data_IF_054571488774
#
_entry.id   IF_054571488774
#
_cell.length_a   1.000
_cell.length_b   1.000
_cell.length_c   1.000
_cell.angle_alpha   90.00
_cell.angle_beta   90.00
_cell.angle_gamma   90.00
#
_symmetry.space_group_name_H-M   'P 1'
#
loop_
_entity.id
_entity.type
_entity.pdbx_description
1 polymer ?
#
# COMPACT_ATOMS: atom_id res chain seq x y z
N UNK A 1 -9.57 1.81 16.31
CA UNK A 1 -9.66 2.90 15.35
C UNK A 1 -8.90 3.70 15.14
N UNK A 2 -7.85 3.93 14.37
CA UNK A 2 -6.38 4.62 14.25
C UNK A 2 -7.04 6.25 13.94
N UNK A 3 -6.00 6.76 14.24
CA UNK A 3 -6.64 8.54 13.90
C UNK A 3 -5.87 8.59 12.27
N UNK A 4 -6.83 9.27 11.64
CA UNK A 4 -6.24 10.08 10.04
C UNK A 4 -4.88 9.82 9.85
N UNK A 5 -4.15 10.44 10.74
CA UNK A 5 -2.79 10.75 10.89
C UNK A 5 -1.80 9.51 11.13
N UNK A 6 -2.77 8.43 11.75
CA UNK A 6 -1.37 7.51 12.33
C UNK A 6 -1.01 6.61 11.05
N UNK A 7 0.21 6.48 11.76
CA UNK A 7 1.28 6.33 10.22
C UNK A 7 1.02 4.61 9.99
N UNK A 8 0.48 4.23 8.35
CA UNK A 8 0.07 3.06 8.13
C UNK A 8 0.50 2.53 6.42
N UNK A 9 0.95 1.30 6.30
CA UNK A 9 1.35 1.01 5.53
C UNK A 9 0.49 -0.55 4.57
N UNK A 10 -0.41 0.48 3.38
CA UNK A 10 -0.90 -0.99 2.91
C UNK A 10 -0.46 -1.49 1.66
N UNK A 11 -0.82 -2.48 1.11
CA UNK A 11 -0.04 -3.64 0.36
C UNK A 11 -1.72 -3.84 -0.61
N UNK A 12 -1.01 -3.42 -2.05
CA UNK A 12 -2.01 -3.91 -2.95
C UNK A 12 -1.46 -4.69 -3.54
N UNK A 13 -2.25 -5.99 -3.45
CA UNK A 13 -1.88 -7.07 -4.48
C UNK A 13 -2.28 -7.34 -5.57
N UNK A 14 -1.52 -7.63 -6.64
CA UNK A 14 -2.14 -7.84 -8.39
C UNK A 14 -1.27 -8.47 -8.94
N UNK A 15 -1.99 -8.83 -10.41
CA UNK A 15 -1.51 -10.15 -10.88
C UNK A 15 -0.97 -8.94 -11.93
N UNK A 16 0.15 -9.34 -12.78
CA UNK A 16 1.04 -9.02 -13.22
C UNK A 16 0.51 -8.24 -14.67
N UNK A 17 -0.32 -8.84 -14.96
CA UNK A 17 -1.42 -8.72 -16.15
C UNK A 17 -1.48 -6.91 -16.27
N UNK A 18 -1.69 -6.30 -15.06
CA UNK A 18 -2.37 -4.95 -14.83
C UNK A 18 -0.81 -4.21 -14.11
N UNK A 19 0.01 -4.72 -14.53
CA UNK A 19 1.27 -4.21 -14.23
C UNK A 19 1.08 -2.17 -15.16
N UNK A 20 0.76 -1.95 -15.96
CA UNK A 20 0.67 -0.68 -16.66
C UNK A 20 -0.95 -0.02 -15.88
N UNK A 21 -1.55 -0.67 -15.09
CA UNK A 21 -2.47 -0.08 -14.54
C UNK A 21 -2.67 0.43 -12.79
N UNK A 22 -1.34 0.54 -12.86
CA UNK A 22 -0.97 1.29 -11.14
C UNK A 22 -1.43 2.54 -10.84
N UNK A 23 -1.79 3.47 -11.82
CA UNK A 23 -2.02 4.72 -11.64
C UNK A 23 -3.89 4.87 -11.32
N UNK A 24 -4.30 3.80 -12.27
CA UNK A 24 -5.82 3.76 -11.96
C UNK A 24 -6.40 2.91 -10.52
N UNK A 25 -4.83 1.62 -10.14
CA UNK A 25 -5.51 0.53 -9.19
C UNK A 25 -5.02 1.76 -7.85
N UNK A 26 -4.07 2.62 -7.86
CA UNK A 26 -4.09 3.90 -7.04
C UNK A 26 -5.55 4.76 -6.71
N UNK A 27 -5.56 5.37 -7.47
CA UNK A 27 -6.43 6.11 -7.95
C UNK A 27 -8.06 5.83 -7.27
N UNK A 28 -8.61 4.27 -8.37
CA UNK A 28 -9.49 4.04 -7.17
C UNK A 28 -9.52 3.50 -5.95
N UNK A 29 -8.66 3.07 -5.43
CA UNK A 29 -8.13 2.59 -3.83
C UNK A 29 -8.21 4.24 -3.11
N UNK A 30 -7.80 5.55 -3.49
CA UNK A 30 -8.11 6.10 -2.88
C UNK A 30 -9.72 6.84 -2.58
N UNK A 31 -10.13 6.83 -4.28
CA UNK A 31 -12.00 7.15 -4.42
C UNK A 31 -12.53 6.27 -3.15
N UNK A 32 -11.96 5.25 -2.72
CA UNK A 32 -13.15 4.19 -1.94
C UNK A 32 -12.29 4.51 -0.42
N UNK A 33 -10.98 4.75 -0.34
CA UNK A 33 -10.45 4.19 1.25
C UNK A 33 -9.63 5.73 1.65
N UNK A 34 -9.52 6.48 0.63
CA UNK A 34 -8.76 7.74 1.09
C UNK A 34 -8.52 9.20 1.59
N UNK A 35 -8.08 9.66 2.15
CA UNK A 35 -8.31 11.08 2.11
C UNK A 35 -8.58 11.89 0.98
N UNK A 36 -8.48 12.74 1.40
CA UNK A 36 -9.09 14.55 -0.13
C UNK A 36 -7.92 14.41 -0.40
N UNK A 37 -7.95 14.55 -1.93
CA UNK A 37 -6.28 14.49 -2.54
C UNK A 37 -5.34 15.74 -2.51
N UNK A 38 -5.88 16.94 -1.32
CA UNK A 38 -5.62 18.31 -1.62
C UNK A 38 -4.11 18.38 -0.50
N UNK A 39 -4.05 17.61 0.26
CA UNK A 39 -3.07 17.40 1.29
C UNK A 39 -2.51 15.79 1.40
N UNK A 40 -2.55 15.32 0.89
CA UNK A 40 -2.47 13.33 1.04
C UNK A 40 -1.10 13.31 0.99
N UNK A 41 -0.50 13.23 2.22
CA UNK A 41 1.01 12.59 2.82
C UNK A 41 1.15 10.80 2.50
N UNK A 42 1.45 10.69 1.39
CA UNK A 42 1.51 9.28 1.07
C UNK A 42 2.92 8.85 -0.15
N UNK A 43 3.31 7.85 -0.23
CA UNK A 43 4.77 7.43 -1.04
C UNK A 43 3.87 5.93 -1.55
N UNK A 44 3.80 5.67 -2.82
CA UNK A 44 3.57 4.67 -3.59
C UNK A 44 5.38 4.28 -4.04
N UNK A 45 5.30 2.64 -3.42
CA UNK A 45 6.42 2.10 -4.22
C UNK A 45 5.67 0.73 -5.18
N UNK A 46 6.33 0.49 -6.25
CA UNK A 46 5.80 -0.12 -7.25
C UNK A 46 6.88 -1.46 -7.26
N UNK A 47 6.50 -2.76 -6.50
CA UNK A 47 7.16 -3.56 -6.61
C UNK A 47 7.04 -4.74 -7.12
N UNK A 48 8.34 -5.49 -8.35
CA UNK A 48 8.05 -6.41 -9.36
C UNK A 48 7.92 -7.55 -8.25
N UNK A 49 7.42 -8.55 -9.64
CA UNK A 49 6.88 -9.89 -8.70
C UNK A 49 7.97 -10.34 -8.53
N UNK A 50 8.16 -11.67 -7.63
CA UNK A 50 8.86 -12.44 -7.72
C UNK A 50 8.70 -13.80 -8.13
N UNK A 51 9.09 -15.00 -7.70
CA UNK A 51 8.93 -16.20 -8.29
C UNK A 51 7.40 -16.51 -8.23
N UNK A 52 6.29 -15.31 -8.32
CA UNK A 52 4.43 -15.64 -8.57
C UNK A 52 4.51 -14.67 -9.61
N UNK A 53 3.23 -14.75 -9.72
CA UNK A 53 2.52 -13.72 -11.13
C UNK A 53 1.92 -12.68 -10.56
N UNK A 54 2.12 -12.83 -8.70
CA UNK A 54 2.09 -11.24 -8.23
C UNK A 54 2.49 -9.61 -8.08
N UNK A 55 2.39 -8.98 -8.65
CA UNK A 55 3.29 -7.60 -8.04
C UNK A 55 2.07 -6.63 -6.99
N UNK A 56 3.16 -6.11 -6.41
CA UNK A 56 2.35 -5.26 -4.94
C UNK A 56 2.84 -3.82 -5.25
N UNK A 57 2.00 -3.03 -4.64
CA UNK A 57 2.15 -1.59 -4.70
C UNK A 57 2.11 -1.40 -3.13
N UNK A 58 3.22 -1.01 -2.64
CA UNK A 58 3.07 -0.51 -1.02
C UNK A 58 3.16 1.23 -0.87
N UNK A 59 1.69 1.36 0.06
CA UNK A 59 1.57 2.90 -0.11
C UNK A 59 1.65 2.96 1.37
N UNK A 60 2.54 4.38 1.81
CA UNK A 60 3.11 4.60 3.02
C UNK A 60 2.35 5.79 3.83
N UNK A 61 1.54 5.79 4.30
CA UNK A 61 0.20 7.41 4.52
C UNK A 61 0.78 7.21 6.04
N UNK A 62 0.89 8.72 5.71
CA UNK A 62 0.86 9.97 6.75
C UNK A 62 2.95 9.67 6.84
N UNK A 63 3.51 9.87 5.86
CA UNK A 63 5.22 9.65 6.16
C UNK A 63 5.80 10.63 6.31
N UNK A 64 5.73 11.62 5.77
CA UNK A 64 6.13 12.95 6.15
C UNK A 64 6.04 13.80 7.47
N UNK A 65 4.60 13.09 7.60
CA UNK A 65 4.12 13.56 9.57
C UNK A 65 5.01 12.39 10.41
N UNK A 66 5.19 11.20 9.72
CA UNK A 66 6.07 10.27 10.49
C UNK A 66 7.79 9.80 9.64
N UNK A 67 8.62 10.67 10.09
CA UNK A 67 9.46 10.42 9.65
C UNK A 67 10.88 9.10 9.48
N UNK A 68 10.19 9.14 11.00
CA UNK A 68 10.60 8.11 11.94
C UNK A 68 10.04 6.90 12.09
N UNK A 69 9.51 5.54 11.86
CA UNK A 69 8.49 5.03 11.92
C UNK A 69 9.08 3.81 12.92
N UNK A 70 8.33 3.07 13.97
CA UNK A 70 8.85 1.64 13.95
C UNK A 70 8.55 0.52 13.52
N UNK A 71 8.74 0.15 12.41
CA UNK A 71 8.52 -0.89 11.43
C UNK A 71 7.69 -1.82 11.73
N UNK A 72 8.03 -2.31 13.57
CA UNK A 72 7.38 -3.69 13.93
C UNK A 72 6.38 -2.91 14.81
N UNK A 73 5.98 -2.00 14.67
CA UNK A 73 4.43 -1.45 15.11
C UNK A 73 3.73 -0.81 14.31
N UNK A 74 4.07 -0.17 13.02
CA UNK A 74 3.10 0.24 11.92
C UNK A 74 2.09 -0.53 11.69
N UNK A 75 0.84 -0.09 11.84
CA UNK A 75 -0.86 -0.91 11.03
C UNK A 75 -0.36 -0.97 9.77
N UNK A 76 -0.23 -2.46 9.23
CA UNK A 76 -0.33 -3.43 8.16
C UNK A 76 -2.36 -3.48 7.35
N UNK A 77 -2.40 -3.10 6.37
CA UNK A 77 -3.46 -3.43 5.58
C UNK A 77 -2.75 -4.23 4.70
N UNK A 78 -3.52 -5.45 3.35
CA UNK A 78 -3.15 -5.82 2.68
C UNK A 78 -4.31 -6.13 2.08
N UNK A 79 -4.46 -5.49 0.68
CA UNK A 79 -5.84 -5.71 -0.48
C UNK A 79 -5.53 -6.54 -0.98
N UNK A 80 -6.00 -8.00 -1.41
CA UNK A 80 -6.50 -8.53 -3.04
C UNK A 80 -6.98 -7.36 -3.95
N UNK A 81 -6.13 -7.11 -4.66
CA UNK A 81 -7.03 -6.31 -5.72
C UNK A 81 -7.32 -7.05 -7.29
N UNK A 82 -8.75 -7.30 -7.57
CA UNK A 82 -9.22 -8.11 -8.85
C UNK A 82 -9.83 -6.90 -9.64
N UNK A 83 -9.74 -6.99 -11.37
CA UNK A 83 -9.77 -6.06 -12.14
C UNK A 83 -11.39 -7.17 -12.62
N UNK A 84 -12.62 -6.41 -12.60
CA UNK A 84 -13.88 -6.89 -13.30
C UNK A 84 -14.09 -5.53 -14.27
N UNK A 85 -14.90 -4.85 -14.05
CA UNK A 85 -15.25 -3.49 -15.14
C UNK A 85 -14.39 -2.99 -14.57
N UNK A 86 -14.37 -2.57 -13.23
CA UNK A 86 -13.13 -2.18 -12.46
C UNK A 86 -12.50 -2.65 -11.43
N UNK A 87 -11.66 -1.79 -10.48
CA UNK A 87 -10.52 -2.47 -9.86
C UNK A 87 -11.53 -2.51 -8.56
N UNK A 88 -11.50 -3.91 -8.06
CA UNK A 88 -12.44 -4.18 -6.48
C UNK A 88 -11.08 -4.62 -5.40
N UNK A 89 -11.50 -4.13 -4.12
CA UNK A 89 -10.29 -4.24 -3.02
C UNK A 89 -11.26 -4.97 -2.02
N UNK A 90 -10.30 -6.78 -1.74
CA UNK A 90 -10.62 -7.47 -0.78
C UNK A 90 -9.63 -7.31 -0.10
N UNK A 91 -9.84 -6.89 1.44
CA UNK A 91 -8.95 -7.15 2.63
C UNK A 91 -8.88 -8.15 3.01
N UNK A 92 -7.73 -8.44 3.02
CA UNK A 92 -7.02 -9.51 3.22
C UNK A 92 -6.88 -9.82 5.14
N UNK A 93 -6.56 -10.89 5.64
CA UNK A 93 -7.09 -11.09 7.03
C UNK A 93 -4.74 -10.86 7.29
N UNK A 94 -5.02 -11.13 9.13
CA UNK A 94 -4.01 -10.75 9.66
C UNK A 94 -2.75 -11.57 9.31
N UNK A 95 -3.00 -12.67 9.13
CA UNK A 95 -1.56 -13.61 8.58
C UNK A 95 -1.30 -13.26 6.91
N UNK A 96 -1.98 -12.30 6.33
CA UNK A 96 -1.67 -11.72 5.33
C UNK A 96 -0.81 -9.80 5.53
N UNK A 97 -1.20 -9.92 6.31
CA UNK A 97 -0.30 -8.26 7.32
C UNK A 97 0.96 -8.99 7.66
N UNK A 98 1.08 -10.05 8.11
CA UNK A 98 2.19 -10.68 8.87
C UNK A 98 3.36 -10.79 7.80
N UNK A 99 3.26 -11.76 7.02
CA UNK A 99 3.59 -11.85 5.77
C UNK A 99 4.10 -10.73 5.17
N UNK A 100 3.15 -9.94 4.91
CA UNK A 100 3.88 -8.22 4.14
C UNK A 100 4.93 -7.49 5.16
N UNK A 101 4.17 -7.56 6.44
CA UNK A 101 5.42 -6.90 7.11
C UNK A 101 6.72 -7.44 7.01
N UNK A 102 7.30 -8.40 6.72
CA UNK A 102 8.55 -9.40 6.44
C UNK A 102 8.91 -8.91 5.26
N UNK A 103 8.18 -9.17 4.53
CA UNK A 103 8.55 -8.70 2.68
C UNK A 103 8.71 -7.05 2.28
N UNK A 104 8.12 -6.56 3.85
CA UNK A 104 8.12 -4.82 3.34
C UNK A 104 9.47 -4.36 4.18
N UNK A 105 10.18 -5.38 4.98
CA UNK A 105 11.74 -4.83 6.00
C UNK A 105 13.01 -3.70 4.68
N UNK A 106 12.45 -4.69 3.54
CA UNK A 106 13.45 -4.06 2.74
C UNK A 106 13.02 -2.89 2.37
N UNK A 107 11.79 -2.30 2.47
CA UNK A 107 10.99 -1.17 1.83
C UNK A 107 10.84 0.38 3.26
N UNK A 108 11.71 0.84 2.06
CA UNK A 108 11.93 2.06 3.12
C UNK A 108 10.69 2.45 3.18
N UNK A 109 10.77 3.32 4.15
CA UNK A 109 8.98 4.03 4.70
C UNK A 109 9.57 5.36 3.93
N UNK A 110 8.47 5.99 3.03
CA UNK A 110 8.52 7.12 2.43
C UNK A 110 9.82 7.36 1.50
N UNK A 111 9.23 8.31 0.28
CA UNK A 111 10.63 8.96 -0.15
C UNK A 111 10.22 10.40 -0.88
N UNK A 112 10.66 11.31 -0.84
CA UNK A 112 12.25 11.81 -1.07
C UNK A 112 12.89 12.05 0.01
N UNK A 113 14.42 11.52 0.31
CA UNK A 113 15.44 12.12 1.39
C UNK A 113 15.44 13.23 1.54
N UNK A 114 15.43 14.00 2.13
CA UNK A 114 16.54 14.65 2.62
C UNK A 114 18.21 14.88 2.21
#
# INVERSE_FOLDING_TARGET
MGSINDPKRVVLRFHVQHELDEAAINRRFFALYGPEPSNSDFYSHLIAPNESSQMHIVLDFNCKLHPNIDHSKIAYEVFKVKKKDDFEFEKLNDAACQYARIRCERIKWGTDRA
#
